data_IF_456719227156
#
_entry.id   IF_456719227156
#
_cell.length_a   1.000
_cell.length_b   1.000
_cell.length_c   1.000
_cell.angle_alpha   90.00
_cell.angle_beta   90.00
_cell.angle_gamma   90.00
#
_symmetry.space_group_name_H-M   'P 1'
#
loop_
_entity.id
_entity.type
_entity.pdbx_description
1 polymer ?
#
# COMPACT_ATOMS: atom_id res chain seq x y z
N UNK A 1 3.50 3.06 -24.98
CA UNK A 1 3.80 2.25 -24.68
C UNK A 1 2.80 1.54 -23.49
N UNK A 2 2.06 0.05 -24.68
CA UNK A 2 0.85 -0.12 -24.39
C UNK A 2 0.64 -1.72 -23.05
N UNK A 3 0.46 -0.95 -21.91
CA UNK A 3 0.78 -2.36 -21.01
C UNK A 3 -0.06 -3.68 -20.94
N UNK A 4 0.62 -4.54 -20.64
CA UNK A 4 -0.52 -5.89 -20.82
C UNK A 4 -2.07 -5.85 -19.90
N UNK A 5 -2.82 -5.62 -20.61
CA UNK A 5 -4.30 -5.44 -20.03
C UNK A 5 -4.67 -6.19 -19.23
N UNK A 6 -3.58 -7.51 -18.59
CA UNK A 6 -3.91 -8.68 -17.50
C UNK A 6 -3.15 -9.21 -16.65
N UNK A 7 -2.66 -8.09 -15.79
CA UNK A 7 -1.42 -9.02 -14.62
C UNK A 7 -1.95 -9.83 -14.28
N UNK A 8 -1.62 -11.57 -14.90
CA UNK A 8 -2.54 -12.39 -13.54
C UNK A 8 -1.89 -12.29 -12.17
N UNK A 9 -3.35 -12.55 -11.43
CA UNK A 9 -2.89 -12.80 -10.06
C UNK A 9 -1.51 -13.27 -9.65
N UNK A 10 -1.43 -14.60 -9.87
CA UNK A 10 0.23 -15.31 -10.20
C UNK A 10 1.45 -14.60 -10.36
N UNK A 11 1.48 -13.67 -11.61
CA UNK A 11 2.17 -13.00 -11.07
C UNK A 11 2.22 -11.58 -10.05
N UNK A 12 0.66 -11.18 -9.97
CA UNK A 12 0.99 -9.95 -9.22
C UNK A 12 1.41 -10.62 -7.75
N UNK A 13 1.01 -11.94 -7.31
CA UNK A 13 2.09 -12.32 -6.00
C UNK A 13 3.49 -12.46 -5.88
N UNK A 14 4.11 -12.55 -6.99
CA UNK A 14 5.46 -12.54 -7.61
C UNK A 14 6.11 -11.50 -7.58
N UNK A 15 5.21 -9.96 -7.97
CA UNK A 15 5.72 -9.05 -7.71
C UNK A 15 5.51 -8.55 -6.41
N UNK A 16 4.40 -8.35 -5.65
CA UNK A 16 4.61 -8.43 -4.21
C UNK A 16 5.19 -9.14 -3.18
N UNK A 17 5.61 -10.37 -3.42
CA UNK A 17 6.76 -11.11 -2.75
C UNK A 17 7.97 -10.47 -2.54
N UNK A 18 8.59 -9.83 -3.90
CA UNK A 18 9.64 -9.19 -4.07
C UNK A 18 9.60 -8.14 -3.68
N UNK A 19 8.62 -7.05 -3.73
CA UNK A 19 9.03 -5.68 -3.25
C UNK A 19 8.63 -5.52 -1.90
N UNK A 20 7.81 -6.60 -1.39
CA UNK A 20 7.81 -6.38 0.23
C UNK A 20 8.50 -7.31 1.19
N UNK A 21 9.14 -7.55 0.81
CA UNK A 21 10.41 -8.88 1.19
C UNK A 21 11.44 -8.59 2.52
N UNK A 22 11.50 -6.98 2.21
CA UNK A 22 11.80 -6.29 2.93
C UNK A 22 11.43 -5.39 3.89
N UNK A 23 10.51 -5.95 3.91
CA UNK A 23 8.97 -5.14 5.09
C UNK A 23 9.12 -6.45 6.58
N UNK A 24 9.64 -5.40 7.25
CA UNK A 24 9.47 -6.54 8.57
C UNK A 24 8.50 -6.58 9.52
N UNK A 25 7.40 -6.16 8.81
CA UNK A 25 6.03 -5.98 9.45
C UNK A 25 5.40 -6.89 8.05
N UNK A 26 4.34 -7.85 8.88
CA UNK A 26 3.59 -8.89 7.92
C UNK A 26 2.15 -8.06 7.14
N UNK A 27 2.16 -8.31 5.94
CA UNK A 27 0.97 -7.51 5.39
C UNK A 27 0.47 -8.51 4.62
N UNK A 28 -0.69 -8.34 3.94
CA UNK A 28 -1.83 -9.14 3.14
C UNK A 28 -2.32 -8.43 2.18
N UNK A 29 -2.20 -8.73 1.04
CA UNK A 29 -2.85 -7.70 -0.20
C UNK A 29 -3.61 -9.76 -1.04
N UNK A 30 -5.55 -9.12 -0.44
CA UNK A 30 -6.64 -9.93 -1.41
C UNK A 30 -6.74 -8.97 -2.55
N UNK A 31 -5.99 -9.97 -4.11
CA UNK A 31 -6.45 -9.40 -5.40
C UNK A 31 -7.73 -9.66 -5.84
N UNK A 32 -7.97 -9.26 -7.34
CA UNK A 32 -8.98 -8.89 -7.96
C UNK A 32 -10.05 -10.45 -8.17
N UNK A 33 -8.73 -11.27 -8.09
CA UNK A 33 -9.62 -12.85 -8.12
C UNK A 33 -9.58 -13.67 -6.85
N UNK A 34 -9.57 -12.83 -5.60
CA UNK A 34 -9.78 -13.05 -4.64
C UNK A 34 -8.34 -13.73 -3.86
N UNK A 35 -7.53 -14.39 -4.26
CA UNK A 35 -5.85 -14.55 -4.15
C UNK A 35 -5.70 -13.53 -3.18
N UNK A 36 -5.18 -14.29 -1.91
CA UNK A 36 -4.41 -13.76 -0.80
C UNK A 36 -3.20 -14.11 -0.68
N UNK A 37 -2.14 -13.35 -0.75
CA UNK A 37 -1.00 -12.90 -0.74
C UNK A 37 -0.57 -12.33 0.16
N UNK A 38 0.31 -13.16 1.29
CA UNK A 38 0.40 -12.80 2.17
C UNK A 38 2.36 -12.19 2.01
N UNK A 39 2.78 -10.97 2.16
CA UNK A 39 4.43 -10.37 2.32
C UNK A 39 4.87 -10.19 3.35
N UNK A 40 5.87 -9.70 3.65
CA UNK A 40 6.41 -9.28 4.57
C UNK A 40 7.06 -10.36 5.72
N UNK A 41 7.28 -10.16 7.37
CA UNK A 41 7.80 -10.76 7.76
C UNK A 41 6.69 -10.88 8.84
N UNK A 42 6.25 -12.02 9.53
CA UNK A 42 5.03 -12.25 11.01
C UNK A 42 3.64 -12.38 10.45
N UNK A 43 2.93 -12.26 11.00
CA UNK A 43 2.00 -12.45 11.01
C UNK A 43 1.21 -11.00 10.17
N UNK A 44 0.32 -11.22 9.55
CA UNK A 44 -0.25 -10.02 8.35
C UNK A 44 -1.12 -9.22 9.40
N UNK A 45 -0.91 -7.61 9.33
CA UNK A 45 -1.33 -7.13 10.51
C UNK A 45 -2.73 -6.61 9.91
N UNK A 46 -2.93 -6.39 8.59
CA UNK A 46 -3.70 -6.03 7.94
C UNK A 46 -3.90 -6.43 6.25
N UNK A 47 -4.82 -6.49 5.62
CA UNK A 47 -4.95 -6.61 4.33
C UNK A 47 -5.33 -5.53 3.41
N UNK A 48 -4.68 -5.15 2.23
CA UNK A 48 -5.01 -4.34 0.81
C UNK A 48 -6.07 -5.41 0.25
N UNK A 49 -7.11 -5.01 0.26
CA UNK A 49 -8.06 -5.20 -1.47
C UNK A 49 -8.16 -4.61 -2.16
N UNK A 50 -7.40 -5.58 -3.59
CA UNK A 50 -7.49 -4.94 -4.47
C UNK A 50 -8.44 -5.21 -5.78
N UNK A 51 -9.03 -4.57 -5.98
CA UNK A 51 -10.72 -4.99 -6.32
C UNK A 51 -10.37 -5.22 -8.40
N UNK A 52 -9.02 -4.48 -8.73
CA UNK A 52 -8.97 -4.23 -10.10
C UNK A 52 -7.31 -4.15 -10.40
N UNK A 53 -7.29 -5.30 -11.66
CA UNK A 53 -5.87 -5.52 -11.92
C UNK A 53 -5.03 -3.99 -12.41
N UNK A 54 -6.08 -3.23 -12.83
CA UNK A 54 -5.46 -1.86 -12.99
C UNK A 54 -4.72 -0.99 -11.85
N UNK A 55 -5.40 -0.53 -10.85
CA UNK A 55 -5.04 -0.35 -9.38
C UNK A 55 -3.48 -0.73 -9.67
N UNK A 56 -3.48 -1.95 -9.19
CA UNK A 56 -2.40 -3.08 -8.45
C UNK A 56 -1.14 -2.32 -9.65
N UNK A 57 -1.61 -2.12 -10.76
CA UNK A 57 -0.82 -1.71 -11.77
C UNK A 57 -0.23 -0.13 -11.64
N UNK A 58 -1.07 0.68 -11.22
CA UNK A 58 -0.89 2.05 -10.60
C UNK A 58 -0.24 2.10 -9.15
N UNK A 59 -0.56 1.03 -8.13
CA UNK A 59 0.52 1.01 -7.27
C UNK A 59 1.31 0.84 -7.07
N UNK A 60 2.06 -0.11 -7.82
CA UNK A 60 3.20 -0.81 -7.92
C UNK A 60 4.27 -0.20 -8.77
N UNK A 61 3.12 0.93 -9.66
CA UNK A 61 4.14 1.92 -10.48
C UNK A 61 5.03 2.59 -9.37
N UNK A 62 4.32 3.31 -8.30
CA UNK A 62 4.76 4.11 -6.78
C UNK A 62 4.47 3.60 -5.76
N UNK A 63 5.16 2.43 -5.40
CA UNK A 63 4.89 2.23 -4.43
C UNK A 63 4.94 2.95 -2.53
N UNK A 64 4.68 4.25 -2.64
CA UNK A 64 4.65 4.90 -1.73
C UNK A 64 3.31 4.82 -0.91
N UNK A 65 3.63 5.07 0.57
CA UNK A 65 2.29 4.98 0.97
C UNK A 65 1.24 6.57 0.96
N UNK A 66 1.73 7.06 0.61
CA UNK A 66 0.95 8.30 0.25
C UNK A 66 -0.09 7.36 -1.54
N UNK A 67 0.60 6.80 -2.40
CA UNK A 67 0.08 6.38 -3.21
C UNK A 67 -1.25 5.28 -2.99
N UNK A 68 -1.08 4.10 -1.61
CA UNK A 68 -2.18 3.68 -1.43
C UNK A 68 -3.02 4.28 -0.14
N UNK A 69 -2.29 5.49 0.84
CA UNK A 69 -3.65 6.48 0.81
C UNK A 69 -4.81 7.04 0.08
N UNK A 70 -4.05 7.29 -1.32
CA UNK A 70 -4.95 7.72 -2.21
C UNK A 70 -6.02 7.01 -2.53
N UNK A 71 -5.59 5.71 -2.91
CA UNK A 71 -6.00 4.91 -3.53
C UNK A 71 -7.45 4.17 -3.08
N UNK A 72 -7.07 4.25 -1.51
CA UNK A 72 -8.17 4.14 -0.23
C UNK A 72 -9.12 5.22 -0.37
N UNK A 73 -8.75 5.78 -0.13
CA UNK A 73 -9.69 7.59 -0.07
C UNK A 73 -10.57 7.63 -1.51
N UNK A 74 -9.63 7.24 -2.49
CA UNK A 74 -10.42 7.41 -3.90
C UNK A 74 -11.68 5.88 -4.06
N UNK A 75 -11.83 5.05 -3.18
CA UNK A 75 -12.37 3.78 -3.11
C UNK A 75 -11.72 2.50 -4.28
N UNK A 76 -10.54 2.66 -4.56
CA UNK A 76 -9.83 1.88 -5.65
C UNK A 76 -9.18 1.16 -4.77
N UNK A 77 -9.01 1.08 -3.53
CA UNK A 77 -8.22 -0.33 -2.88
C UNK A 77 -8.98 -0.07 -1.12
N UNK A 78 -9.20 -1.15 -0.64
CA UNK A 78 -9.66 -1.27 0.56
C UNK A 78 -8.93 -1.73 1.55
N UNK A 79 -8.69 -1.23 2.64
CA UNK A 79 -8.09 -1.87 3.97
C UNK A 79 -8.66 -2.88 5.17
N UNK A 80 -8.72 -3.94 5.00
CA UNK A 80 -9.98 -5.22 5.69
C UNK A 80 -8.32 -5.45 6.88
N UNK A 81 -8.59 -5.27 8.26
CA UNK A 81 -8.21 -5.66 9.09
C UNK A 81 -7.81 -4.00 10.28
N UNK A 82 -6.81 -3.88 11.50
CA UNK A 82 -6.91 -3.29 12.26
C UNK A 82 -6.50 -1.58 11.67
N UNK A 83 -6.79 -0.78 10.98
CA UNK A 83 -6.41 0.31 10.66
C UNK A 83 -5.22 1.20 11.35
N UNK A 84 -5.30 0.55 13.21
CA UNK A 84 -4.27 0.97 13.53
C UNK A 84 -2.95 0.40 13.75
N UNK A 85 -3.25 -1.15 13.57
CA UNK A 85 -2.35 -1.93 13.12
C UNK A 85 -1.93 -1.63 11.60
N UNK A 86 -2.29 -1.52 11.09
CA UNK A 86 -1.68 -0.78 9.24
C UNK A 86 -1.17 0.89 9.96
N UNK A 87 -1.31 1.31 10.54
CA UNK A 87 -0.70 2.87 11.17
C UNK A 87 0.56 2.17 12.23
N UNK A 88 0.37 1.09 12.61
CA UNK A 88 1.97 0.62 13.54
C UNK A 88 2.91 0.33 11.76
N UNK A 89 2.12 -0.21 10.74
CA UNK A 89 3.25 -0.61 10.03
C UNK A 89 3.96 0.58 9.06
N UNK A 90 2.79 1.82 9.34
CA UNK A 90 3.08 3.26 8.66
C UNK A 90 4.15 3.69 9.96
N UNK A 91 3.97 3.54 11.25
CA UNK A 91 4.79 3.71 12.19
C UNK A 91 6.06 3.01 12.06
N UNK A 92 6.45 2.46 11.48
CA UNK A 92 7.70 0.87 11.74
C UNK A 92 7.94 1.38 10.42
N UNK A 93 7.38 2.06 9.49
CA UNK A 93 8.02 3.11 8.21
C UNK A 93 8.61 4.27 8.67
N UNK A 94 8.19 4.95 9.93
CA UNK A 94 8.20 5.83 10.74
C UNK A 94 9.40 6.07 11.57
N UNK A 95 10.35 4.86 11.55
CA UNK A 95 11.77 5.00 11.88
C UNK A 95 12.45 5.76 11.02
N UNK A 96 11.84 6.24 9.57
CA UNK A 96 12.30 7.02 8.58
C UNK A 96 12.23 8.61 9.40
N UNK A 97 10.95 8.66 10.36
CA UNK A 97 10.89 10.23 10.90
C UNK A 97 9.78 10.56 9.80
N UNK A 98 8.23 11.82 10.14
CA UNK A 98 8.69 12.95 10.27
C UNK A 98 7.34 13.74 11.14
N UNK A 99 7.26 14.07 12.19
CA UNK A 99 6.00 14.28 13.10
C UNK A 99 5.23 15.27 12.74
N UNK A 100 4.06 14.53 13.12
CA UNK A 100 2.78 16.03 13.22
C UNK A 100 2.92 17.49 12.95
N UNK A 101 4.02 17.98 13.03
CA UNK A 101 4.34 19.40 13.45
C UNK A 101 5.23 20.06 11.98
N UNK A 102 5.35 18.92 11.19
CA UNK A 102 6.21 19.27 9.66
C UNK A 102 4.90 19.37 8.61
N UNK A 103 3.90 18.11 9.16
CA UNK A 103 2.99 17.88 8.60
C UNK A 103 2.20 19.58 8.53
N UNK A 104 1.74 20.01 9.10
CA UNK A 104 1.07 21.26 9.39
C UNK A 104 1.67 22.63 9.14
N UNK A 105 3.61 22.09 8.87
CA UNK A 105 4.45 23.65 8.25
C UNK A 105 3.74 23.68 6.55
N UNK A 106 3.99 22.55 6.24
CA UNK A 106 3.94 21.90 4.83
C UNK A 106 2.19 22.19 4.34
N UNK A 107 1.06 21.48 4.60
CA UNK A 107 -0.26 22.69 5.03
C UNK A 107 -0.32 24.36 4.69
N UNK A 108 0.62 24.61 5.79
CA UNK A 108 0.62 26.59 5.58
C UNK A 108 1.43 27.06 4.50
N UNK A 109 2.14 26.18 4.09
CA UNK A 109 3.31 26.80 3.12
C UNK A 109 2.37 26.27 1.62
N UNK A 110 1.86 25.76 0.99
CA UNK A 110 0.74 25.73 0.21
C UNK A 110 -0.40 26.43 0.47
N UNK A 111 -0.86 26.83 1.22
CA UNK A 111 -2.15 28.35 1.49
C UNK A 111 -1.46 29.44 0.94
N UNK A 112 -0.03 29.69 0.93
CA UNK A 112 0.33 30.93 0.96
C UNK A 112 1.57 31.22 -0.29
N UNK A 113 0.82 30.94 -1.72
CA UNK A 113 1.32 31.45 -2.85
C UNK A 113 0.35 31.23 -3.89
#
# INVERSE_FOLDING_TARGET
MVLPRNVSSRRAAGILRTVFDRVGTGFAFRLWDGTLVEVGHGAPVCTAVVHRPETFVRLMRNPTPLNFAEAYVEGALDIEGDLFAAMKVADAMEEIRLGLRDQLRLFVALWRN
#
